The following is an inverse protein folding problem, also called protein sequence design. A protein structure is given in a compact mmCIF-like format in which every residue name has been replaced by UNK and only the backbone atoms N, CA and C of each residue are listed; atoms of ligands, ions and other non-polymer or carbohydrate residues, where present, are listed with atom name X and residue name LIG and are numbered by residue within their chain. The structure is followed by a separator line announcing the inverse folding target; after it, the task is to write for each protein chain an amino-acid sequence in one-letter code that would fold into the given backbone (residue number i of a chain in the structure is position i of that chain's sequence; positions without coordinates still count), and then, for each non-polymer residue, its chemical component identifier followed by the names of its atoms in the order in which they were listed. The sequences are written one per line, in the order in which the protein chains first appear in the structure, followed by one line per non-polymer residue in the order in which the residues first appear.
data_IF_336123060755
#
_entry.id   IF_336123060755
#
_cell.length_a   1.000
_cell.length_b   1.000
_cell.length_c   1.000
_cell.angle_alpha   90.00
_cell.angle_beta   90.00
_cell.angle_gamma   90.00
#
_symmetry.space_group_name_H-M   'P 1'
#
loop_
_entity.id
_entity.type
_entity.pdbx_description
1 polymer ?
#
# COMPACT_ATOMS: atom_id res chain seq x y z
N UNK A 1 86.97 39.63 96.70
CA UNK A 1 86.57 38.25 95.97
C UNK A 1 85.40 38.05 95.17
N UNK A 2 84.84 39.25 95.24
CA UNK A 2 83.91 38.86 94.21
C UNK A 2 83.72 39.52 92.75
N UNK A 3 84.32 40.25 92.84
CA UNK A 3 85.00 40.60 91.03
C UNK A 3 85.68 39.86 90.24
N UNK A 4 86.41 38.73 90.50
CA UNK A 4 86.97 37.92 89.61
C UNK A 4 86.24 37.09 89.23
N UNK A 5 85.29 36.58 90.01
CA UNK A 5 84.50 35.26 89.56
C UNK A 5 83.22 36.24 88.25
N UNK A 6 82.70 37.36 88.10
CA UNK A 6 81.67 37.70 87.00
C UNK A 6 82.57 38.02 86.05
N UNK A 7 84.51 38.48 86.38
CA UNK A 7 85.08 38.33 84.66
C UNK A 7 84.99 37.14 83.74
N UNK A 8 85.06 35.89 84.59
CA UNK A 8 85.21 34.82 84.02
C UNK A 8 83.96 34.07 83.41
N UNK A 9 82.91 34.37 84.01
CA UNK A 9 81.21 34.35 83.69
C UNK A 9 80.88 34.91 82.46
N UNK A 10 81.28 36.21 82.51
CA UNK A 10 81.25 37.14 81.07
C UNK A 10 81.96 36.65 79.77
N UNK A 11 83.27 36.38 80.16
CA UNK A 11 84.19 36.03 78.73
C UNK A 11 83.74 34.64 78.36
N UNK A 12 83.03 34.06 79.46
CA UNK A 12 82.87 32.04 78.83
C UNK A 12 81.52 32.45 78.04
N UNK A 13 80.55 33.64 78.47
CA UNK A 13 79.15 33.75 77.68
C UNK A 13 79.37 34.53 76.53
N UNK A 14 80.13 35.45 76.35
CA UNK A 14 80.91 36.12 75.31
C UNK A 14 81.56 34.93 74.01
N UNK A 15 82.39 34.09 74.71
CA UNK A 15 82.80 33.16 73.72
C UNK A 15 81.48 32.50 73.42
N UNK A 16 80.76 31.97 73.77
CA UNK A 16 79.99 31.02 73.55
C UNK A 16 78.86 31.50 72.88
N UNK A 17 78.00 33.46 72.91
CA UNK A 17 77.85 33.64 71.52
C UNK A 17 78.20 34.08 70.64
N UNK A 18 79.64 34.44 70.51
CA UNK A 18 80.11 34.24 69.74
C UNK A 18 80.36 33.18 68.93
N UNK A 19 80.31 32.03 68.93
CA UNK A 19 80.48 30.79 68.23
C UNK A 19 78.92 30.87 67.93
N UNK A 20 77.93 30.80 68.83
CA UNK A 20 76.34 30.45 67.94
C UNK A 20 75.99 31.72 67.47
N UNK A 21 76.67 33.15 67.15
CA UNK A 21 76.77 33.91 65.57
C UNK A 21 77.16 33.28 64.59
N UNK A 22 78.60 32.34 65.37
CA UNK A 22 78.95 32.19 63.84
C UNK A 22 78.42 31.34 63.11
N UNK A 23 77.83 30.31 63.90
CA UNK A 23 76.93 29.07 63.23
C UNK A 23 75.75 29.66 62.94
N UNK A 24 75.30 30.50 63.74
CA UNK A 24 73.71 31.18 62.79
C UNK A 24 74.64 32.00 61.26
N UNK A 25 75.57 32.52 61.45
CA UNK A 25 75.99 32.93 60.15
C UNK A 25 76.30 31.83 59.05
N UNK A 26 77.12 30.74 59.59
CA UNK A 26 77.70 29.98 58.45
C UNK A 26 75.69 29.16 58.19
N UNK A 27 74.69 29.00 58.83
CA UNK A 27 73.28 28.39 58.61
C UNK A 27 72.68 29.56 57.60
N UNK A 28 72.71 30.56 57.74
CA UNK A 28 72.45 31.67 56.61
C UNK A 28 72.97 31.55 55.02
N UNK A 29 74.34 31.22 55.54
CA UNK A 29 75.27 31.10 53.98
C UNK A 29 74.98 29.87 53.70
N UNK A 30 74.52 28.95 53.87
CA UNK A 30 74.05 27.23 53.83
C UNK A 30 72.85 27.48 53.13
N UNK A 31 71.72 28.39 53.74
CA UNK A 31 70.39 28.34 53.31
C UNK A 31 70.47 29.40 52.09
N UNK A 32 71.51 30.52 52.24
CA UNK A 32 71.34 30.98 50.60
C UNK A 32 72.31 30.56 49.75
N UNK A 33 72.69 29.68 49.95
CA UNK A 33 73.22 28.86 49.11
C UNK A 33 71.78 27.63 47.80
N UNK A 34 71.25 27.00 49.14
CA UNK A 34 70.22 26.45 48.78
C UNK A 34 69.42 27.13 48.03
N UNK A 35 68.91 28.18 48.56
CA UNK A 35 67.64 29.48 47.65
C UNK A 35 68.55 29.53 46.08
N UNK A 36 69.53 29.55 45.98
CA UNK A 36 70.23 30.23 45.08
C UNK A 36 70.01 28.73 43.98
N UNK A 37 70.49 28.09 44.06
CA UNK A 37 70.33 26.45 43.73
C UNK A 37 69.12 26.64 43.25
N UNK A 38 68.15 26.41 44.13
CA UNK A 38 66.93 26.05 43.94
C UNK A 38 66.30 27.14 42.42
N UNK A 39 66.96 28.41 42.78
CA UNK A 39 66.12 29.29 42.02
C UNK A 39 66.90 28.95 40.65
N UNK A 40 67.82 28.36 40.41
CA UNK A 40 68.80 28.19 39.23
C UNK A 40 67.87 26.70 38.83
N UNK A 41 67.49 25.57 39.64
CA UNK A 41 66.65 24.65 38.81
C UNK A 41 64.97 24.93 38.31
N UNK A 42 64.62 26.28 38.94
CA UNK A 42 63.25 26.42 38.95
C UNK A 42 63.74 27.27 37.84
N UNK A 43 64.20 27.86 37.72
CA UNK A 43 64.67 28.81 36.36
C UNK A 43 64.92 27.79 34.78
N UNK A 44 65.75 26.82 35.23
CA UNK A 44 65.89 25.70 34.30
C UNK A 44 64.47 25.05 33.91
N UNK A 45 64.00 24.30 35.25
CA UNK A 45 62.40 23.91 33.93
C UNK A 45 61.44 24.84 33.68
N UNK A 46 61.34 25.94 33.96
CA UNK A 46 60.66 27.15 33.54
C UNK A 46 61.02 27.35 32.08
N UNK A 47 62.69 27.78 31.71
CA UNK A 47 63.05 27.81 30.27
C UNK A 47 62.84 26.78 29.27
N UNK A 48 62.77 24.96 30.13
CA UNK A 48 62.86 24.04 29.34
C UNK A 48 60.97 23.68 28.67
N UNK A 49 60.63 24.11 29.98
CA UNK A 49 58.72 23.71 29.98
C UNK A 49 58.23 24.95 28.71
N UNK A 50 58.60 26.26 29.23
CA UNK A 50 58.39 27.56 27.86
C UNK A 50 58.89 26.92 26.93
N UNK A 51 60.01 26.37 26.26
CA UNK A 51 60.48 26.02 25.37
C UNK A 51 60.02 24.82 24.30
N UNK A 52 59.59 23.73 25.47
CA UNK A 52 59.04 22.72 24.78
C UNK A 52 57.11 23.21 24.56
N UNK A 53 56.53 23.79 25.64
CA UNK A 53 55.37 24.75 24.86
C UNK A 53 55.35 25.69 23.08
N UNK A 54 56.09 26.28 23.10
CA UNK A 54 56.10 26.95 22.29
C UNK A 54 56.87 26.10 20.84
N UNK A 55 57.59 25.39 21.62
CA UNK A 55 57.46 24.19 20.06
C UNK A 55 56.13 23.28 19.58
N UNK A 56 55.63 23.08 20.58
CA UNK A 56 54.05 22.55 20.35
C UNK A 56 53.39 23.18 19.79
N UNK A 57 52.95 24.45 20.36
CA UNK A 57 52.34 25.59 19.87
C UNK A 57 52.55 26.19 18.12
N UNK A 58 54.00 26.14 18.03
CA UNK A 58 54.04 26.28 16.67
C UNK A 58 53.82 25.17 15.97
N UNK A 59 54.16 23.31 16.21
CA UNK A 59 53.46 22.27 15.59
C UNK A 59 51.95 22.60 15.31
N UNK A 60 51.11 22.83 16.66
CA UNK A 60 49.69 22.92 15.91
C UNK A 60 49.32 24.18 15.05
N UNK A 61 49.91 25.18 15.08
CA UNK A 61 49.62 26.33 14.04
C UNK A 61 49.31 26.07 12.84
N UNK A 62 51.04 24.66 12.56
CA UNK A 62 51.22 24.46 11.46
C UNK A 62 50.01 23.63 10.87
N UNK A 63 49.80 22.66 11.53
CA UNK A 63 48.54 21.47 11.46
C UNK A 63 47.09 22.37 11.19
N UNK A 64 46.79 23.32 12.06
CA UNK A 64 45.69 24.07 11.62
C UNK A 64 46.01 24.90 10.41
N UNK A 65 47.15 25.26 9.76
CA UNK A 65 47.23 25.96 8.56
C UNK A 65 46.76 24.59 7.40
N UNK A 66 47.48 23.57 7.72
CA UNK A 66 46.94 22.68 6.76
C UNK A 66 45.81 22.03 6.67
N UNK A 67 45.42 22.06 7.76
CA UNK A 67 43.57 21.58 7.82
C UNK A 67 42.82 22.48 7.23
N UNK A 68 42.83 23.74 7.34
CA UNK A 68 42.55 24.31 6.72
C UNK A 68 42.42 24.75 5.47
N UNK A 69 43.35 24.42 4.55
CA UNK A 69 43.73 24.37 3.25
C UNK A 69 43.03 22.98 2.79
N UNK A 70 43.33 22.10 3.10
CA UNK A 70 42.89 20.88 2.89
C UNK A 70 41.07 20.60 2.83
N UNK A 71 40.67 21.73 4.07
CA UNK A 71 38.89 21.62 4.21
C UNK A 71 38.43 22.33 2.83
N UNK A 72 39.57 23.79 2.43
CA UNK A 72 38.83 24.75 1.50
C UNK A 72 39.23 23.95 0.18
N UNK A 73 39.94 23.27 -0.14
CA UNK A 73 40.02 22.12 -1.64
C UNK A 73 39.08 21.34 -1.76
N UNK A 74 38.78 20.80 -0.39
CA UNK A 74 38.11 19.83 -0.10
C UNK A 74 36.09 20.93 -0.58
N UNK A 75 35.86 21.55 0.04
CA UNK A 75 35.11 22.45 -0.11
C UNK A 75 34.87 23.55 -1.88
N UNK A 76 35.62 23.21 -2.44
CA UNK A 76 35.98 23.84 -3.60
C UNK A 76 35.32 22.81 -4.47
N UNK A 77 35.89 21.37 -4.43
CA UNK A 77 36.29 20.08 -4.88
C UNK A 77 34.87 19.69 -5.31
N UNK A 78 34.18 19.86 -3.46
CA UNK A 78 32.86 19.37 -3.92
C UNK A 78 31.73 20.11 -4.36
N UNK A 79 31.86 21.61 -3.97
CA UNK A 79 31.16 22.36 -5.05
C UNK A 79 30.97 22.51 -6.58
N UNK A 80 32.31 21.93 -6.92
CA UNK A 80 32.47 21.59 -8.29
C UNK A 80 31.60 20.60 -8.53
N UNK A 81 31.49 19.94 -7.99
CA UNK A 81 30.97 18.41 -7.93
C UNK A 81 29.56 18.92 -8.01
N UNK A 82 29.00 19.30 -7.28
CA UNK A 82 27.11 19.71 -7.22
C UNK A 82 26.91 20.51 -8.25
N UNK A 83 27.91 21.34 -8.40
CA UNK A 83 27.45 22.29 -9.98
C UNK A 83 27.36 21.30 -10.89
N UNK A 84 28.36 20.56 -11.52
CA UNK A 84 28.45 19.87 -12.53
C UNK A 84 27.03 18.66 -12.29
N UNK A 85 27.08 17.89 -11.06
CA UNK A 85 25.88 17.06 -11.28
C UNK A 85 24.69 18.05 -11.43
N UNK A 86 24.42 19.13 -10.52
CA UNK A 86 23.13 20.03 -11.21
C UNK A 86 22.77 19.99 -12.59
N UNK A 87 24.01 20.53 -13.54
CA UNK A 87 23.77 20.67 -14.98
C UNK A 87 23.62 19.32 -15.76
N UNK A 88 24.26 18.19 -14.82
CA UNK A 88 23.51 16.65 -15.50
C UNK A 88 21.91 16.82 -15.73
N UNK A 89 21.64 16.90 -14.33
CA UNK A 89 20.52 16.66 -14.10
C UNK A 89 18.98 17.36 -14.42
N UNK A 90 19.56 18.71 -14.56
CA UNK A 90 18.76 19.70 -15.69
C UNK A 90 18.45 19.31 -17.25
N UNK A 91 19.84 19.09 -17.53
CA UNK A 91 20.05 18.26 -19.23
C UNK A 91 19.59 17.07 -19.40
N UNK A 92 19.35 16.41 -18.06
CA UNK A 92 18.32 14.89 -18.04
C UNK A 92 16.93 15.18 -18.09
N UNK A 93 16.59 16.38 -17.03
CA UNK A 93 15.30 16.40 -16.76
C UNK A 93 14.50 17.32 -18.20
N UNK A 94 15.26 18.18 -19.08
CA UNK A 94 15.13 18.83 -19.96
C UNK A 94 14.59 17.89 -21.34
N UNK A 95 15.82 16.39 -21.46
CA UNK A 95 15.73 15.57 -21.98
C UNK A 95 14.15 14.62 -21.81
N UNK A 96 14.30 14.37 -20.64
CA UNK A 96 13.07 13.75 -20.51
C UNK A 96 11.56 14.56 -20.61
N UNK A 97 11.23 15.53 -20.23
CA UNK A 97 10.19 16.88 -20.37
C UNK A 97 9.97 16.59 -22.02
N UNK A 98 10.69 16.36 -22.81
CA UNK A 98 10.63 16.70 -24.22
C UNK A 98 10.35 15.23 -24.86
N UNK A 99 10.76 14.17 -24.09
CA UNK A 99 10.03 12.82 -24.89
C UNK A 99 9.21 12.63 -24.12
N UNK A 100 8.19 13.30 -23.09
CA UNK A 100 7.21 12.87 -22.65
C UNK A 100 6.10 13.52 -23.65
N UNK A 101 6.37 15.34 -23.92
CA UNK A 101 5.50 16.20 -24.99
C UNK A 101 5.15 14.94 -26.17
N UNK A 102 6.52 14.27 -26.50
CA UNK A 102 5.78 13.30 -27.76
C UNK A 102 5.38 12.68 -27.78
N UNK A 103 5.76 11.59 -26.22
CA UNK A 103 4.55 10.57 -26.12
C UNK A 103 3.16 10.92 -25.94
N UNK A 104 3.25 12.22 -25.29
CA UNK A 104 1.60 13.03 -25.35
C UNK A 104 0.92 13.32 -26.89
N UNK A 105 1.59 13.73 -27.29
CA UNK A 105 1.34 14.23 -28.85
C UNK A 105 0.80 13.03 -29.50
N UNK A 106 1.71 11.70 -29.33
CA UNK A 106 1.48 10.65 -29.91
C UNK A 106 0.15 9.94 -29.83
N UNK A 107 -0.37 9.80 -28.00
CA UNK A 107 -0.95 9.21 -27.53
C UNK A 107 -2.40 10.33 -27.83
N UNK A 108 -2.24 11.68 -28.02
CA UNK A 108 -3.24 12.17 -28.27
C UNK A 108 -3.80 11.49 -30.11
N UNK A 109 -2.87 11.67 -30.85
CA UNK A 109 -2.99 11.15 -31.79
C UNK A 109 -3.86 9.83 -32.26
N UNK A 110 -3.27 9.03 -31.30
CA UNK A 110 -3.88 7.44 -31.29
C UNK A 110 -4.96 7.48 -31.09
N UNK A 111 -5.52 8.33 -29.57
CA UNK A 111 -6.77 8.26 -28.99
C UNK A 111 -7.71 9.17 -30.08
N UNK A 112 -7.39 10.09 -31.39
CA UNK A 112 -7.83 10.57 -32.14
C UNK A 112 -8.46 9.62 -32.95
N UNK A 113 -7.68 8.92 -33.55
CA UNK A 113 -7.79 7.73 -34.58
C UNK A 113 -8.61 6.80 -33.89
N UNK A 114 -8.37 6.10 -32.90
CA UNK A 114 -9.35 5.44 -32.35
C UNK A 114 -10.46 5.67 -32.41
N UNK A 115 -10.61 7.05 -31.68
CA UNK A 115 -12.55 7.73 -31.85
C UNK A 115 -12.65 7.33 -33.28
N UNK A 116 -12.50 8.11 -34.20
CA UNK A 116 -12.80 7.92 -35.76
C UNK A 116 -13.18 6.62 -36.13
N UNK A 117 -11.98 6.17 -35.75
CA UNK A 117 -12.61 4.24 -36.13
C UNK A 117 -13.55 3.92 -35.23
N UNK A 118 -13.66 3.75 -34.00
CA UNK A 118 -14.93 3.68 -32.69
C UNK A 118 -16.51 4.25 -33.67
N UNK A 119 -16.47 5.64 -34.17
CA UNK A 119 -17.68 5.93 -34.33
C UNK A 119 -17.87 5.79 -36.00
N UNK A 120 -17.06 5.32 -36.74
CA UNK A 120 -16.82 4.53 -38.09
C UNK A 120 -17.60 3.03 -37.72
N UNK A 121 -16.83 2.22 -36.13
CA UNK A 121 -17.59 1.14 -36.60
C UNK A 121 -19.04 1.48 -36.11
N UNK A 122 -19.07 1.87 -34.95
CA UNK A 122 -20.52 2.33 -34.37
C UNK A 122 -21.83 2.08 -36.12
N UNK A 123 -21.37 3.35 -36.82
CA UNK A 123 -22.07 3.41 -38.19
C UNK A 123 -22.21 2.29 -38.90
N UNK A 124 -21.34 1.33 -38.94
CA UNK A 124 -21.59 -0.13 -39.86
C UNK A 124 -22.03 -0.86 -38.88
N UNK A 125 -22.10 -0.83 -37.61
CA UNK A 125 -22.91 -1.81 -36.38
C UNK A 125 -24.46 -1.44 -36.36
N UNK A 126 -25.07 -0.07 -36.67
CA UNK A 126 -26.29 0.45 -36.72
C UNK A 126 -26.22 0.20 -38.14
N UNK A 127 -25.82 -0.30 -39.39
CA UNK A 127 -25.94 0.02 -40.87
C UNK A 127 -26.22 -1.81 -40.85
N UNK A 128 -25.72 -2.89 -40.58
CA UNK A 128 -25.88 -4.04 -40.36
C UNK A 128 -27.51 -4.58 -39.21
N UNK A 129 -27.71 -3.76 -38.06
CA UNK A 129 -28.54 -3.65 -36.96
C UNK A 129 -29.81 -3.51 -38.21
N UNK A 130 -29.68 -2.66 -38.79
CA UNK A 130 -30.95 -2.52 -39.54
C UNK A 130 -31.55 -3.48 -40.64
N UNK A 131 -30.15 -3.57 -41.37
CA UNK A 131 -30.17 -4.83 -42.58
C UNK A 131 -30.53 -6.01 -41.30
N UNK A 132 -30.34 -6.31 -40.65
CA UNK A 132 -31.13 -7.51 -40.05
C UNK A 132 -32.58 -7.99 -39.22
N UNK A 133 -33.19 -6.05 -38.82
CA UNK A 133 -34.20 -5.93 -38.95
C UNK A 133 -35.28 -5.98 -40.06
N UNK A 134 -34.45 -5.24 -41.19
CA UNK A 134 -35.42 -4.94 -42.43
C UNK A 134 -35.52 -6.96 -43.02
N UNK A 135 -34.03 -7.83 -42.81
CA UNK A 135 -34.00 -8.84 -43.08
C UNK A 135 -35.16 -10.23 -42.59
N UNK A 136 -35.35 -9.67 -41.00
CA UNK A 136 -36.03 -10.06 -39.97
C UNK A 136 -37.44 -10.40 -40.38
N UNK A 137 -37.77 -8.62 -40.48
CA UNK A 137 -39.27 -8.27 -41.23
C UNK A 137 -40.00 -9.23 -42.81
N UNK A 138 -38.77 -8.89 -43.82
CA UNK A 138 -38.87 -10.00 -44.79
C UNK A 138 -39.26 -11.61 -44.67
N UNK A 139 -38.56 -12.19 -43.91
CA UNK A 139 -38.54 -13.95 -43.41
C UNK A 139 -40.07 -13.69 -42.97
N UNK A 140 -40.49 -13.13 -41.76
CA UNK A 140 -41.78 -12.97 -41.28
C UNK A 140 -42.92 -12.74 -41.74
N UNK A 141 -42.67 -12.22 -43.01
CA UNK A 141 -43.94 -11.92 -44.03
C UNK A 141 -43.33 -13.05 -44.89
N UNK A 142 -42.43 -14.12 -45.10
CA UNK A 142 -42.51 -15.34 -45.86
C UNK A 142 -42.88 -16.74 -45.20
N UNK A 143 -42.56 -16.55 -43.89
CA UNK A 143 -43.38 -17.56 -43.19
C UNK A 143 -44.60 -17.49 -42.71
N UNK A 144 -45.50 -16.48 -42.42
CA UNK A 144 -46.63 -16.35 -42.75
C UNK A 144 -47.33 -16.56 -43.86
N UNK A 145 -46.59 -16.67 -45.31
CA UNK A 145 -47.19 -17.14 -46.79
C UNK A 145 -46.68 -18.54 -46.72
N UNK A 146 -45.81 -19.26 -46.34
CA UNK A 146 -45.48 -20.84 -46.86
C UNK A 146 -45.12 -21.91 -45.83
N UNK A 147 -45.46 -21.97 -44.28
CA UNK A 147 -45.77 -22.56 -43.26
C UNK A 147 -45.02 -24.07 -43.68
N UNK A 148 -43.34 -23.81 -44.05
CA UNK A 148 -42.53 -24.32 -44.20
C UNK A 148 -41.26 -24.99 -43.61
N UNK A 149 -40.90 -25.65 -43.19
CA UNK A 149 -39.62 -26.30 -42.05
C UNK A 149 -38.61 -25.75 -43.35
N UNK A 150 -38.14 -25.49 -43.69
CA UNK A 150 -37.09 -24.81 -44.50
C UNK A 150 -35.57 -23.97 -43.84
N UNK A 151 -36.13 -23.73 -42.59
CA UNK A 151 -35.95 -22.34 -42.00
C UNK A 151 -34.55 -22.74 -40.82
N UNK A 152 -34.52 -23.84 -41.19
CA UNK A 152 -33.15 -23.78 -40.06
C UNK A 152 -31.74 -23.69 -40.15
N UNK A 153 -31.38 -24.56 -41.70
CA UNK A 153 -30.11 -23.70 -42.10
C UNK A 153 -29.67 -22.47 -42.39
N UNK A 154 -30.79 -21.68 -42.70
CA UNK A 154 -30.90 -20.53 -42.88
C UNK A 154 -31.07 -19.39 -41.61
N UNK A 155 -31.29 -19.55 -40.82
CA UNK A 155 -30.89 -18.93 -39.55
C UNK A 155 -30.15 -19.71 -38.97
N UNK A 156 -29.38 -20.56 -39.03
CA UNK A 156 -27.87 -20.83 -38.30
C UNK A 156 -26.80 -19.84 -39.01
N UNK A 157 -27.16 -19.60 -40.09
CA UNK A 157 -26.02 -19.03 -40.64
C UNK A 157 -26.67 -17.22 -40.78
N UNK A 158 -27.40 -17.13 -39.97
CA UNK A 158 -28.18 -15.57 -39.86
C UNK A 158 -27.29 -15.31 -37.93
N UNK A 159 -27.52 -16.72 -37.11
CA UNK A 159 -27.33 -16.89 -35.99
C UNK A 159 -25.75 -16.51 -35.56
N UNK A 160 -24.66 -17.49 -36.84
CA UNK A 160 -23.57 -17.21 -36.97
C UNK A 160 -23.08 -15.79 -37.35
N UNK A 161 -23.58 -15.05 -38.36
CA UNK A 161 -23.31 -13.69 -38.46
C UNK A 161 -23.78 -12.49 -37.54
N UNK A 162 -24.62 -12.77 -36.74
CA UNK A 162 -25.22 -11.98 -35.57
C UNK A 162 -23.97 -12.10 -34.67
N UNK A 163 -23.30 -13.42 -34.44
CA UNK A 163 -22.53 -13.59 -33.63
C UNK A 163 -21.52 -13.03 -33.97
N UNK A 164 -21.04 -13.45 -35.08
CA UNK A 164 -20.04 -12.25 -35.70
C UNK A 164 -19.72 -11.09 -35.39
N UNK A 165 -21.07 -9.93 -35.54
CA UNK A 165 -21.50 -8.94 -35.30
C UNK A 165 -21.17 -8.45 -34.22
N UNK A 166 -22.05 -9.72 -33.30
CA UNK A 166 -21.45 -9.37 -31.52
C UNK A 166 -20.36 -9.48 -31.08
N UNK A 167 -19.07 -9.85 -31.78
CA UNK A 167 -17.79 -10.18 -31.61
C UNK A 167 -16.78 -9.08 -31.96
N UNK A 168 -17.20 -8.52 -32.66
CA UNK A 168 -16.34 -7.60 -33.58
C UNK A 168 -17.03 -6.09 -32.63
N UNK A 169 -18.06 -6.06 -32.52
CA UNK A 169 -18.49 -5.35 -31.24
C UNK A 169 -17.84 -5.27 -30.06
N UNK A 170 -17.82 -5.89 -29.25
CA UNK A 170 -16.97 -6.65 -27.83
C UNK A 170 -15.41 -6.29 -28.29
N UNK A 171 -14.80 -6.75 -29.66
CA UNK A 171 -13.31 -6.19 -29.76
C UNK A 171 -12.99 -4.94 -29.98
N UNK A 172 -14.20 -3.91 -30.63
CA UNK A 172 -14.25 -2.40 -30.35
C UNK A 172 -14.17 -1.67 -29.21
N UNK A 173 -14.93 -2.65 -27.92
CA UNK A 173 -14.83 -1.94 -26.56
C UNK A 173 -13.51 -2.31 -25.84
N UNK A 174 -12.78 -3.08 -26.19
CA UNK A 174 -11.21 -3.39 -25.38
C UNK A 174 -11.79 -4.79 -24.87
N UNK A 175 -12.43 -5.46 -25.33
CA UNK A 175 -12.79 -6.81 -24.76
C UNK A 175 -12.36 -7.91 -25.64
N UNK A 176 -11.06 -8.23 -24.91
CA UNK A 176 -10.27 -9.27 -25.63
C UNK A 176 -11.05 -10.62 -25.03
N UNK A 177 -11.58 -11.74 -25.98
CA UNK A 177 -12.38 -13.35 -25.41
C UNK A 177 -11.31 -14.00 -24.68
N UNK A 178 -11.32 -14.24 -23.83
CA UNK A 178 -10.65 -15.33 -23.25
C UNK A 178 -9.98 -15.53 -21.44
N UNK A 179 -10.17 -14.67 -21.20
CA UNK A 179 -9.93 -14.45 -19.51
C UNK A 179 -10.98 -12.67 -18.88
N UNK A 180 -12.05 -13.11 -19.36
CA UNK A 180 -12.92 -12.58 -18.27
C UNK A 180 -14.12 -13.55 -18.52
N UNK A 181 -13.65 -14.38 -17.54
CA UNK A 181 -15.25 -15.71 -17.38
C UNK A 181 -16.34 -15.35 -16.60
N UNK A 182 -16.35 -13.93 -16.34
CA UNK A 182 -17.50 -13.76 -15.78
C UNK A 182 -18.23 -12.24 -16.48
N UNK A 183 -19.64 -12.05 -16.31
CA UNK A 183 -20.29 -10.86 -17.22
C UNK A 183 -19.36 -9.58 -16.50
N UNK A 184 -19.31 -8.44 -17.81
CA UNK A 184 -18.58 -7.36 -17.42
C UNK A 184 -20.26 -5.88 -18.00
N UNK A 185 -21.45 -6.73 -18.27
CA UNK A 185 -22.02 -5.59 -18.37
C UNK A 185 -23.11 -5.93 -17.66
N UNK A 186 -23.75 -4.82 -17.45
CA UNK A 186 -25.43 -4.75 -17.10
C UNK A 186 -26.53 -4.71 -18.26
N UNK A 187 -27.74 -5.30 -17.96
CA UNK A 187 -28.92 -5.71 -18.76
C UNK A 187 -29.58 -4.99 -17.45
N UNK A 188 -30.74 -4.62 -18.39
CA UNK A 188 -31.92 -3.70 -17.17
C UNK A 188 -32.43 -4.53 -16.59
N UNK A 189 -32.54 -5.68 -16.57
CA UNK A 189 -33.01 -6.39 -15.44
C UNK A 189 -32.31 -6.55 -14.05
N UNK A 190 -30.59 -6.41 -14.55
CA UNK A 190 -29.72 -6.42 -13.91
C UNK A 190 -29.63 -5.40 -13.05
N UNK A 191 -29.91 -4.14 -13.15
CA UNK A 191 -30.28 -2.74 -12.82
C UNK A 191 -31.13 -3.07 -11.78
N UNK A 192 -32.48 -3.74 -12.23
CA UNK A 192 -33.89 -3.58 -11.54
C UNK A 192 -33.42 -4.53 -9.79
N UNK A 193 -32.62 -5.90 -10.37
CA UNK A 193 -32.29 -6.38 -9.72
C UNK A 193 -31.17 -5.89 -8.42
N UNK A 194 -30.58 -5.14 -8.76
CA UNK A 194 -29.28 -4.75 -7.67
C UNK A 194 -29.85 -3.71 -6.79
N UNK A 195 -31.63 -3.05 -7.88
CA UNK A 195 -31.97 -1.70 -6.81
C UNK A 195 -32.71 -2.30 -5.59
N UNK A 196 -33.70 -3.20 -6.37
CA UNK A 196 -34.66 -3.64 -4.97
C UNK A 196 -34.01 -5.26 -4.05
N UNK A 197 -33.02 -5.62 -5.11
CA UNK A 197 -32.56 -6.81 -3.90
C UNK A 197 -31.37 -6.35 -3.19
N UNK A 198 -30.61 -5.17 -3.24
CA UNK A 198 -29.49 -5.08 -2.47
C UNK A 198 -29.98 -3.37 -2.46
N UNK A 199 -29.85 -2.67 -3.05
CA UNK A 199 -30.13 -1.43 -2.75
C UNK A 199 -30.75 -0.87 -1.63
N UNK A 200 -32.37 -1.33 -1.75
CA UNK A 200 -33.32 -1.10 -1.17
C UNK A 200 -33.65 -1.85 0.68
N UNK A 201 -33.08 -3.36 1.05
CA UNK A 201 -32.61 -4.04 2.01
C UNK A 201 -31.85 -3.17 2.63
N UNK A 202 -30.52 -2.63 2.21
CA UNK A 202 -29.53 -1.92 2.63
C UNK A 202 -29.95 -0.52 2.78
N UNK A 203 -30.99 0.16 2.88
CA UNK A 203 -31.29 1.07 2.69
C UNK A 203 -31.02 2.36 2.09
N UNK A 204 -30.15 1.73 0.83
CA UNK A 204 -29.99 2.75 -0.37
C UNK A 204 -30.88 3.50 -1.02
N UNK A 205 -31.39 4.58 -1.64
CA UNK A 205 -31.76 5.43 -2.56
C UNK A 205 -30.21 5.30 -3.53
N UNK A 206 -30.33 4.70 -4.26
CA UNK A 206 -29.74 4.65 -5.86
C UNK A 206 -29.90 4.57 -7.20
N UNK A 207 -29.80 5.34 -7.68
CA UNK A 207 -30.09 5.80 -9.51
C UNK A 207 -29.92 4.70 -10.28
N UNK A 208 -30.04 4.41 -11.47
CA UNK A 208 -29.33 3.35 -12.36
C UNK A 208 -28.36 4.21 -13.54
N UNK A 209 -27.94 4.97 -12.90
CA UNK A 209 -26.63 5.81 -13.56
C UNK A 209 -25.36 5.58 -12.37
N UNK A 210 -25.98 5.73 -10.88
CA UNK A 210 -25.03 4.79 -10.27
C UNK A 210 -24.52 4.08 -10.25
N UNK A 211 -25.37 3.12 -10.51
CA UNK A 211 -24.89 1.89 -10.89
C UNK A 211 -24.33 1.51 -12.23
N UNK A 212 -24.41 2.02 -13.32
CA UNK A 212 -23.96 2.05 -14.79
C UNK A 212 -22.62 2.85 -14.34
N UNK A 213 -22.41 3.73 -13.57
CA UNK A 213 -21.34 4.39 -12.97
C UNK A 213 -20.23 3.21 -12.26
N UNK A 214 -20.73 3.01 -11.55
CA UNK A 214 -20.26 1.71 -10.75
C UNK A 214 -19.13 0.65 -11.87
N UNK A 215 -20.48 0.25 -12.36
CA UNK A 215 -19.55 -1.01 -13.60
C UNK A 215 -18.80 -0.40 -14.53
N UNK A 216 -19.06 0.87 -15.26
CA UNK A 216 -17.81 1.41 -15.81
C UNK A 216 -16.51 1.65 -14.85
N UNK A 217 -16.57 2.12 -13.62
CA UNK A 217 -15.62 2.01 -12.94
C UNK A 217 -14.67 0.85 -12.80
N UNK A 218 -15.46 -0.28 -12.38
CA UNK A 218 -14.99 -1.63 -12.31
C UNK A 218 -14.32 -2.20 -13.50
N UNK A 219 -14.89 -1.87 -14.39
CA UNK A 219 -14.20 -2.20 -16.24
C UNK A 219 -13.23 -1.35 -16.04
N UNK A 220 -12.58 -0.35 -15.76
CA UNK A 220 -11.61 0.80 -15.57
C UNK A 220 -10.38 0.06 -15.30
N UNK A 221 -10.65 0.11 -13.85
CA UNK A 221 -10.07 -0.34 -12.93
C UNK A 221 -9.13 -1.61 -13.10
N UNK A 222 -9.96 -2.80 -13.12
CA UNK A 222 -9.74 -3.94 -13.93
C UNK A 222 -8.85 -4.01 -15.41
N UNK A 223 -9.23 -3.12 -16.26
CA UNK A 223 -8.48 -2.96 -17.36
C UNK A 223 -7.06 -2.77 -17.75
N UNK A 224 -6.94 -1.90 -16.05
CA UNK A 224 -5.26 -0.99 -15.82
C UNK A 224 -4.52 -2.33 -14.86
N UNK A 225 -4.91 -3.03 -13.91
CA UNK A 225 -4.61 -4.34 -13.01
C UNK A 225 -3.93 -5.46 -14.11
N UNK A 226 -2.79 -5.97 -13.32
CA UNK A 226 -2.66 -7.21 -13.93
C UNK A 226 -3.27 -8.12 -13.09
N UNK A 227 -3.34 -9.17 -13.75
CA UNK A 227 -4.93 -10.47 -13.65
C UNK A 227 -5.92 -9.86 -14.07
N UNK A 228 -7.05 -10.33 -13.19
CA UNK A 228 -8.26 -10.70 -13.33
C UNK A 228 -9.23 -9.90 -11.84
N UNK A 229 -10.51 -9.53 -12.02
CA UNK A 229 -11.59 -9.70 -11.02
C UNK A 229 -12.11 -10.95 -11.11
N UNK A 230 -12.04 -11.53 -10.09
CA UNK A 230 -12.51 -13.30 -10.36
C UNK A 230 -13.67 -13.36 -9.69
N UNK A 231 -14.71 -12.35 -10.04
CA UNK A 231 -16.26 -12.12 -9.86
C UNK A 231 -16.56 -11.38 -11.54
N UNK A 232 -18.23 -11.41 -11.30
CA UNK A 232 -18.83 -10.24 -12.46
C UNK A 232 -19.18 -8.93 -11.56
N UNK A 233 -19.44 -8.17 -12.74
CA UNK A 233 -19.44 -6.78 -12.25
C UNK A 233 -20.88 -6.38 -11.23
N UNK A 234 -21.74 -7.36 -11.46
CA UNK A 234 -23.30 -7.41 -10.60
C UNK A 234 -22.97 -7.64 -9.34
N UNK A 235 -21.73 -8.66 -9.05
CA UNK A 235 -21.31 -9.21 -8.07
C UNK A 235 -20.52 -8.25 -7.23
N UNK A 236 -19.29 -7.78 -7.81
CA UNK A 236 -18.73 -6.26 -7.19
C UNK A 236 -19.75 -5.04 -6.91
N UNK A 237 -20.93 -5.05 -7.74
CA UNK A 237 -21.29 -3.61 -7.38
C UNK A 237 -22.63 -3.88 -6.17
N UNK A 238 -22.42 -5.12 -5.93
CA UNK A 238 -23.63 -5.89 -5.29
C UNK A 238 -22.53 -5.50 -3.57
N UNK A 239 -21.55 -6.00 -3.87
CA UNK A 239 -20.72 -5.69 -2.70
C UNK A 239 -20.41 -4.17 -2.35
N UNK A 240 -20.24 -3.70 -3.31
CA UNK A 240 -20.10 -2.27 -3.30
C UNK A 240 -21.00 -1.31 -2.47
N UNK A 241 -22.18 -1.70 -3.13
CA UNK A 241 -23.82 -1.49 -2.56
C UNK A 241 -23.38 -2.01 -0.72
N UNK A 242 -23.44 -2.71 -0.50
CA UNK A 242 -23.45 -3.48 1.12
C UNK A 242 -22.37 -2.75 1.76
N UNK A 243 -21.32 -1.92 1.11
CA UNK A 243 -19.98 -1.19 2.22
C UNK A 243 -20.72 -0.16 1.78
N UNK A 244 -21.25 0.39 1.08
CA UNK A 244 -22.07 2.14 0.92
C UNK A 244 -23.13 2.28 2.23
N UNK A 245 -23.71 1.38 2.24
CA UNK A 245 -24.56 1.30 3.65
C UNK A 245 -24.05 1.47 4.76
N UNK A 246 -22.22 1.40 5.59
CA UNK A 246 -21.87 1.84 6.77
C UNK A 246 -21.71 2.81 7.08
N UNK A 247 -22.25 3.20 7.65
CA UNK A 247 -21.89 5.31 8.21
C UNK A 247 -20.56 5.14 8.40
N UNK A 248 -19.50 4.27 8.73
CA UNK A 248 -18.42 4.25 9.47
C UNK A 248 -17.59 5.31 8.56
N UNK A 249 -16.05 5.98 9.90
CA UNK A 249 -15.42 6.79 8.59
C UNK A 249 -13.75 6.85 9.59
N UNK A 250 -13.11 6.21 8.86
CA UNK A 250 -13.18 5.21 7.77
C UNK A 250 -13.55 3.71 7.71
N UNK A 251 -14.35 3.54 6.69
CA UNK A 251 -14.97 1.89 6.74
C UNK A 251 -13.64 1.17 6.56
N UNK A 252 -13.69 0.24 7.35
CA UNK A 252 -12.46 -0.26 7.76
C UNK A 252 -13.14 -2.11 7.62
N UNK A 253 -12.44 -2.11 5.72
CA UNK A 253 -12.82 -3.81 5.59
C UNK A 253 -11.85 -4.53 5.46
N UNK A 254 -12.27 -5.76 5.95
CA UNK A 254 -11.16 -7.00 6.01
C UNK A 254 -11.84 -8.05 4.59
N UNK A 255 -10.89 -8.41 4.35
CA UNK A 255 -10.92 -9.42 2.79
C UNK A 255 -10.01 -10.75 2.97
N UNK A 256 -10.74 -11.71 2.72
CA UNK A 256 -10.01 -12.90 2.94
C UNK A 256 -10.04 -13.53 1.34
N UNK A 257 -8.83 -14.18 0.85
CA UNK A 257 -8.91 -14.38 -0.78
C UNK A 257 -9.12 -13.40 -1.37
N UNK A 258 -8.04 -12.44 -1.70
CA UNK A 258 -7.85 -11.70 -2.28
C UNK A 258 -6.97 -11.38 -3.77
N UNK A 259 -6.31 -12.50 -3.72
CA UNK A 259 -6.08 -12.76 -5.43
C UNK A 259 -5.26 -12.18 -5.99
N UNK A 260 -5.49 -11.05 -6.96
CA UNK A 260 -5.18 -10.05 -7.61
C UNK A 260 -5.17 -8.66 -6.92
N UNK A 261 -6.05 -8.66 -5.66
CA UNK A 261 -6.60 -7.21 -5.27
C UNK A 261 -7.30 -6.32 -6.10
N UNK A 262 -8.34 -7.00 -7.71
CA UNK A 262 -8.81 -5.87 -8.08
C UNK A 262 -10.06 -6.14 -7.42
N UNK A 263 -11.02 -6.33 -6.85
CA UNK A 263 -12.39 -6.07 -5.87
C UNK A 263 -11.15 -5.45 -5.14
N UNK A 264 -10.57 -5.33 -3.86
CA UNK A 264 -9.88 -4.18 -2.81
C UNK A 264 -9.55 -2.79 -3.64
N UNK A 265 -9.00 -2.83 -5.00
CA UNK A 265 -8.86 -1.64 -5.51
C UNK A 265 -10.14 -1.07 -5.76
N UNK A 266 -11.15 -1.92 -6.33
CA UNK A 266 -12.39 -1.43 -6.13
C UNK A 266 -13.24 -0.89 -5.32
N UNK A 267 -13.02 -1.83 -4.04
CA UNK A 267 -13.57 -1.41 -3.00
C UNK A 267 -13.29 0.50 -2.67
N UNK A 268 -11.62 0.22 -2.81
CA UNK A 268 -11.32 1.44 -2.45
C UNK A 268 -11.53 2.71 -3.25
N UNK A 269 -11.04 2.70 -4.26
CA UNK A 269 -11.44 3.38 -5.18
C UNK A 269 -12.87 4.08 -5.39
N UNK A 270 -13.96 3.31 -5.49
CA UNK A 270 -15.26 3.61 -5.85
C UNK A 270 -15.80 4.05 -4.72
N UNK A 271 -15.77 3.43 -3.67
CA UNK A 271 -15.84 4.19 -2.39
C UNK A 271 -15.60 5.53 -2.07
N UNK A 272 -14.08 5.65 -2.25
CA UNK A 272 -14.02 7.17 -1.68
C UNK A 272 -14.68 8.17 -2.97
N UNK A 273 -14.84 7.99 -4.20
CA UNK A 273 -15.96 8.81 -5.48
C UNK A 273 -17.27 8.89 -4.76
N UNK A 274 -17.69 7.95 -3.47
CA UNK A 274 -18.83 8.20 -3.41
C UNK A 274 -18.83 9.10 -1.58
N UNK A 275 -17.13 9.56 -1.46
CA UNK A 275 -16.83 10.45 -0.28
C UNK A 275 -17.05 9.18 0.90
N UNK A 276 -16.38 8.02 0.74
CA UNK A 276 -16.23 7.29 2.36
C UNK A 276 -14.98 6.94 2.04
N UNK A 277 -14.21 7.64 3.52
CA UNK A 277 -12.70 6.89 3.28
C UNK A 277 -12.63 5.30 3.94
N UNK A 278 -11.87 5.07 3.33
CA UNK A 278 -11.86 3.56 3.39
C UNK A 278 -10.17 2.77 3.54
N UNK A 279 -10.07 2.28 4.53
CA UNK A 279 -8.99 1.49 5.17
C UNK A 279 -9.38 -0.24 4.72
N UNK A 280 -8.13 -0.85 3.97
CA UNK A 280 -8.08 -2.44 4.06
C UNK A 280 -7.69 -3.13 4.53
N UNK A 281 -7.68 -3.95 5.32
CA UNK A 281 -6.51 -5.09 5.37
C UNK A 281 -7.21 -6.74 4.52
N UNK A 282 -6.06 -7.10 4.10
CA UNK A 282 -5.99 -7.80 3.21
C UNK A 282 -5.40 -9.47 3.53
N UNK A 283 -5.85 -10.68 3.70
CA UNK A 283 -5.46 -11.60 4.00
C UNK A 283 -5.61 -12.30 3.28
N UNK A 284 -4.11 -13.07 2.29
CA UNK A 284 -3.84 -14.01 1.14
C UNK A 284 -2.54 -14.78 1.04
N UNK A 285 -2.59 -15.49 0.87
CA UNK A 285 -0.87 -16.02 0.51
C UNK A 285 -0.02 -15.81 -0.17
N UNK A 286 -0.89 -15.11 -1.39
CA UNK A 286 -0.51 -14.27 -2.46
C UNK A 286 0.52 -15.72 -3.02
N UNK A 287 0.18 -16.53 -3.33
CA UNK A 287 0.69 -18.04 -4.28
C UNK A 287 -0.16 -18.83 -4.97
N UNK A 288 -1.22 -18.67 -5.51
CA UNK A 288 -1.69 -19.14 -7.13
C UNK A 288 -3.33 -19.21 -5.80
N UNK A 289 -4.25 -20.32 -7.11
CA UNK A 289 -5.37 -20.48 -6.93
C UNK A 289 -5.20 -22.24 -6.65
N UNK A 290 -5.22 -22.90 -6.02
CA UNK A 290 -5.37 -24.28 -5.33
C UNK A 290 -4.17 -25.00 -6.03
N UNK A 291 -3.01 -24.78 -6.44
CA UNK A 291 -1.78 -25.11 -7.12
C UNK A 291 -0.82 -24.73 -6.64
N UNK A 292 0.15 -25.50 -6.71
CA UNK A 292 2.07 -25.33 -6.31
C UNK A 292 2.85 -24.39 -7.34
N UNK A 293 1.76 -24.22 -8.62
CA UNK A 293 2.31 -23.00 -9.57
C UNK A 293 1.32 -21.78 -9.00
N UNK A 294 2.50 -20.49 -8.89
CA UNK A 294 1.80 -19.49 -8.51
C UNK A 294 1.13 -18.81 -9.51
N UNK A 295 0.59 -19.16 -10.72
CA UNK A 295 -0.02 -18.91 -11.61
C UNK A 295 -1.44 -18.99 -11.63
N UNK A 296 -1.93 -18.16 -11.82
CA UNK A 296 -4.10 -17.87 -12.18
C UNK A 296 -4.27 -19.09 -12.97
N UNK A 297 -5.08 -19.86 -12.87
CA UNK A 297 -5.23 -21.18 -13.88
C UNK A 297 -6.24 -20.12 -15.26
N UNK A 298 -7.19 -18.74 -15.45
CA UNK A 298 -7.56 -18.36 -16.12
C UNK A 298 -6.49 -17.66 -17.05
N UNK A 299 -5.21 -16.52 -16.26
CA UNK A 299 -4.72 -15.96 -17.16
C UNK A 299 -3.39 -16.34 -17.31
N UNK A 300 -3.03 -17.26 -16.21
CA UNK A 300 -1.10 -17.65 -16.41
C UNK A 300 -0.63 -16.71 -15.78
N UNK A 301 -1.66 -15.46 -15.34
CA UNK A 301 -0.32 -14.66 -14.46
C UNK A 301 0.07 -14.94 -13.36
N UNK A 302 1.53 -15.03 -12.70
CA UNK A 302 1.52 -15.14 -11.38
C UNK A 302 1.02 -14.53 -9.97
N UNK A 303 0.02 -14.74 -9.39
CA UNK A 303 -0.82 -14.36 -8.15
C UNK A 303 0.54 -14.24 -7.51
N UNK A 304 0.76 -12.99 -6.78
CA UNK A 304 2.18 -12.80 -5.82
C UNK A 304 1.91 -10.64 -5.84
N UNK A 305 2.66 -10.84 -4.58
CA UNK A 305 2.93 -9.94 -3.53
C UNK A 305 2.86 -8.60 -4.96
N UNK A 306 4.06 -9.04 -5.40
CA UNK A 306 4.10 -7.72 -6.74
C UNK A 306 2.41 -7.23 -7.78
N UNK A 307 2.47 -8.39 -7.94
CA UNK A 307 0.81 -7.81 -8.88
C UNK A 307 0.13 -7.22 -8.03
N UNK A 308 0.26 -7.97 -6.94
CA UNK A 308 -1.10 -6.99 -5.61
C UNK A 308 -0.86 -5.36 -5.73
N UNK A 309 0.88 -5.08 -5.14
CA UNK A 309 1.12 -3.82 -4.45
C UNK A 309 1.03 -2.99 -6.14
N UNK A 310 1.49 -3.51 -6.96
CA UNK A 310 0.76 -2.69 -8.64
C UNK A 310 -0.20 -2.33 -8.91
N UNK A 311 -1.51 -3.32 -8.35
CA UNK A 311 -3.02 -3.35 -8.44
C UNK A 311 -3.51 -1.90 -7.52
N UNK A 312 -2.82 -2.40 -6.23
CA UNK A 312 -3.62 -1.29 -5.06
C UNK A 312 -2.91 0.39 -5.34
N UNK A 313 -1.28 0.47 -5.91
CA UNK A 313 -1.07 1.52 -6.37
C UNK A 313 -1.72 2.50 -7.21
N UNK A 314 -2.18 1.22 -8.84
CA UNK A 314 -2.89 1.70 -9.41
C UNK A 314 -4.15 2.89 -9.24
N UNK A 315 -4.63 2.65 -8.18
CA UNK A 315 -5.68 3.62 -7.26
C UNK A 315 -5.45 4.73 -6.86
N UNK A 316 -4.11 4.96 -6.68
CA UNK A 316 -3.41 5.98 -5.86
C UNK A 316 -3.59 5.97 -4.27
N UNK A 317 -4.10 4.79 -3.91
CA UNK A 317 -3.81 5.44 -2.29
C UNK A 317 -2.42 5.60 -1.88
N UNK A 318 -3.47 6.32 -0.34
CA UNK A 318 -1.89 7.13 0.60
C UNK A 318 -1.26 5.48 0.99
N UNK A 319 -0.05 5.51 1.58
CA UNK A 319 0.33 5.13 2.51
C UNK A 319 -0.04 4.46 3.79
N UNK A 320 -0.69 3.04 3.91
CA UNK A 320 -1.59 2.78 5.10
C UNK A 320 -2.45 2.41 4.67
N UNK A 321 -3.38 2.84 3.40
CA UNK A 321 -4.83 2.67 2.76
C UNK A 321 -5.22 1.10 2.94
N UNK A 322 -3.86 0.01 2.64
CA UNK A 322 -4.16 -1.16 2.63
C UNK A 322 -3.04 -1.63 3.42
N UNK A 323 -3.72 -2.99 4.18
CA UNK A 323 -2.57 -3.88 5.30
C UNK A 323 -2.74 -5.22 4.44
N UNK A 324 -1.22 -5.58 4.12
CA UNK A 324 -1.44 -7.07 3.62
C UNK A 324 -0.98 -7.91 4.33
N UNK A 325 -1.68 -9.15 4.64
CA UNK A 325 -0.84 -10.02 5.77
C UNK A 325 -1.26 -11.47 5.07
N UNK A 326 0.43 -11.57 3.75
CA UNK A 326 0.45 -12.48 2.96
C UNK A 326 1.12 -14.01 3.84
N UNK A 327 -0.31 -14.44 4.28
CA UNK A 327 -0.95 -15.88 4.80
C UNK A 327 -1.57 -16.36 4.21
N UNK A 328 -2.01 -17.32 4.62
CA UNK A 328 -3.31 -18.23 4.72
C UNK A 328 -4.12 -17.43 6.21
N UNK A 329 -5.74 -17.33 5.72
CA UNK A 329 -6.60 -17.14 7.32
C UNK A 329 -7.04 -18.04 7.96
N UNK A 330 -6.05 -19.86 7.87
CA UNK A 330 -6.22 -20.77 8.73
C UNK A 330 -4.52 -20.54 9.22
N UNK A 331 -3.30 -19.68 9.24
CA UNK A 331 -2.36 -19.02 9.94
C UNK A 331 -3.33 -18.79 11.39
N UNK A 332 -2.16 -19.17 12.69
CA UNK A 332 -1.94 -18.46 13.83
C UNK A 332 -1.74 -16.95 13.80
N UNK A 333 -0.93 -16.93 12.83
CA UNK A 333 0.59 -15.68 12.60
C UNK A 333 -1.22 -14.64 12.27
N UNK A 334 -2.00 -14.77 11.42
CA UNK A 334 -2.96 -14.12 10.31
C UNK A 334 -3.86 -13.51 11.43
N UNK A 335 -4.10 -14.76 11.99
CA UNK A 335 -5.49 -15.02 13.13
C UNK A 335 -4.84 -13.43 14.31
N UNK A 336 -4.05 -13.97 14.63
CA UNK A 336 -3.14 -13.02 15.57
C UNK A 336 -3.06 -11.20 15.32
N UNK A 337 -2.47 -11.22 13.91
CA UNK A 337 -2.23 -10.01 13.07
C UNK A 337 -3.35 -9.02 13.22
N UNK A 338 -4.24 -9.71 13.05
CA UNK A 338 -5.79 -8.79 14.12
C UNK A 338 -6.45 -8.66 14.65
N UNK A 339 -6.17 -9.63 15.85
CA UNK A 339 -6.79 -9.71 17.00
C UNK A 339 -7.06 -8.45 17.85
N UNK A 340 -7.81 -8.25 18.55
CA UNK A 340 -8.75 -7.34 19.16
C UNK A 340 -8.80 -5.95 18.19
N UNK A 341 -8.76 -6.13 16.29
CA UNK A 341 -9.38 -4.93 15.84
C UNK A 341 -10.72 -5.25 15.46
N UNK A 342 -11.48 -3.82 15.39
CA UNK A 342 -12.86 -3.72 14.52
C UNK A 342 -12.83 -4.13 13.73
N UNK A 343 -13.88 -4.24 12.02
CA UNK A 343 -14.34 -4.49 11.25
C UNK A 343 -15.45 -3.51 10.96
N UNK A 344 -15.64 -2.85 10.05
CA UNK A 344 -17.00 -2.48 9.45
C UNK A 344 -17.70 -3.37 8.42
N UNK A 345 -16.46 -4.08 7.98
CA UNK A 345 -17.05 -4.95 6.94
C UNK A 345 -16.18 -5.68 6.63
N UNK A 346 -16.45 -7.45 6.52
CA UNK A 346 -15.73 -8.56 6.44
C UNK A 346 -16.48 -9.04 4.96
N UNK A 347 -15.47 -9.87 3.97
CA UNK A 347 -15.73 -10.12 2.78
C UNK A 347 -15.06 -11.85 3.16
N UNK A 348 -15.83 -12.72 3.07
CA UNK A 348 -15.19 -13.87 2.85
C UNK A 348 -15.02 -14.49 1.44
N UNK A 349 -14.08 -15.04 0.95
CA UNK A 349 -14.19 -14.81 -0.39
C UNK A 349 -12.79 -15.92 -0.35
N UNK A 350 -12.01 -16.98 0.27
CA UNK A 350 -11.05 -17.29 0.29
C UNK A 350 -11.23 -19.02 0.08
N UNK A 351 -11.26 -20.08 0.87
CA UNK A 351 -11.55 -21.44 0.10
C UNK A 351 -12.91 -21.84 0.10
N UNK A 352 -13.03 -22.43 -0.88
CA UNK A 352 -14.79 -22.65 -1.58
C UNK A 352 -15.42 -24.15 -0.70
N UNK A 353 -14.56 -24.92 0.05
CA UNK A 353 -15.24 -25.39 0.70
C UNK A 353 -15.69 -25.49 2.46
N UNK A 354 -16.59 -26.46 2.97
CA UNK A 354 -17.04 -25.39 4.18
C UNK A 354 -16.65 -25.91 5.12
N UNK A 355 -15.64 -26.27 5.50
CA UNK A 355 -14.32 -26.01 6.18
C UNK A 355 -13.86 -24.62 6.39
N UNK A 356 -13.36 -23.99 5.15
CA UNK A 356 -12.55 -22.79 4.72
C UNK A 356 -13.81 -21.97 5.53
N UNK A 357 -14.78 -21.68 4.49
CA UNK A 357 -15.43 -20.67 5.06
C UNK A 357 -15.94 -20.58 6.54
N UNK A 358 -16.22 -21.85 7.25
CA UNK A 358 -16.22 -21.97 8.40
C UNK A 358 -15.01 -21.31 9.71
N UNK A 359 -13.46 -21.77 9.43
CA UNK A 359 -12.96 -21.32 9.74
C UNK A 359 -12.85 -20.06 9.70
N UNK A 360 -13.11 -19.35 8.40
CA UNK A 360 -12.70 -18.14 8.58
C UNK A 360 -14.00 -17.55 9.16
N UNK A 361 -15.49 -17.75 9.03
CA UNK A 361 -16.55 -17.07 9.63
C UNK A 361 -16.10 -17.20 11.04
N UNK A 362 -15.79 -18.20 11.70
CA UNK A 362 -15.17 -18.31 13.33
C UNK A 362 -14.31 -17.74 13.60
N UNK A 363 -13.39 -17.22 12.84
CA UNK A 363 -11.92 -16.37 13.57
C UNK A 363 -12.19 -15.00 13.03
N UNK A 364 -13.08 -14.64 11.86
CA UNK A 364 -13.10 -13.31 11.77
C UNK A 364 -14.25 -12.73 11.71
N UNK A 365 -15.40 -13.12 11.74
CA UNK A 365 -16.75 -13.07 12.07
C UNK A 365 -17.17 -12.31 13.18
N UNK A 366 -16.26 -12.78 14.17
CA UNK A 366 -16.87 -11.99 15.41
C UNK A 366 -15.59 -10.38 16.12
N UNK A 367 -14.91 -10.25 14.77
CA UNK A 367 -14.21 -9.12 14.64
C UNK A 367 -15.28 -7.85 13.58
N UNK A 368 -16.43 -8.16 13.66
CA UNK A 368 -17.39 -7.26 12.75
C UNK A 368 -17.80 -6.88 13.85
N UNK A 369 -17.79 -5.31 14.28
CA UNK A 369 -18.67 -4.30 15.13
C UNK A 369 -20.41 -4.93 15.13
N UNK A 370 -21.02 -4.29 15.93
CA UNK A 370 -22.34 -4.22 15.92
C UNK A 370 -22.81 -3.00 14.64
N UNK A 371 -23.38 -3.11 13.83
CA UNK A 371 -23.91 -2.61 12.52
C UNK A 371 -23.38 -2.65 11.56
N UNK A 372 -22.08 -3.11 11.20
CA UNK A 372 -21.16 -3.83 10.36
C UNK A 372 -22.25 -5.20 9.19
N UNK A 373 -21.19 -5.29 8.59
CA UNK A 373 -21.41 -6.02 7.34
C UNK A 373 -20.84 -7.38 7.29
N UNK A 374 -21.50 -9.21 7.57
CA UNK A 374 -20.27 -9.86 6.99
C UNK A 374 -20.97 -10.21 5.63
N UNK A 375 -20.08 -10.11 4.71
CA UNK A 375 -20.70 -10.83 2.85
C UNK A 375 -19.55 -12.30 3.03
N UNK A 376 -20.20 -13.23 2.67
CA UNK A 376 -20.29 -14.55 1.81
C UNK A 376 -19.97 -14.92 0.06
N UNK A 377 -19.33 -14.39 -0.34
CA UNK A 377 -18.75 -14.48 -1.57
C UNK A 377 -19.32 -16.49 -1.88
N UNK A 378 -19.35 -16.49 -3.39
CA UNK A 378 -19.86 -17.76 -4.26
C UNK A 378 -21.41 -18.43 -3.39
N UNK A 379 -22.14 -17.90 -2.46
CA UNK A 379 -23.03 -17.77 -1.96
C UNK A 379 -24.46 -18.34 -3.34
N UNK A 380 -25.24 -20.07 -2.94
CA UNK A 380 -26.04 -20.26 -4.23
C UNK A 380 -25.68 -20.54 -5.43
N UNK A 381 -24.11 -21.29 -5.80
CA UNK A 381 -23.47 -21.22 -6.86
C UNK A 381 -23.80 -23.02 -6.86
N UNK A 382 -23.65 -23.26 -8.42
CA UNK A 382 -23.63 -24.92 -8.51
C UNK A 382 -22.05 -25.43 -8.32
N UNK A 383 -21.24 -24.22 -8.45
CA UNK A 383 -19.74 -25.02 -8.18
C UNK A 383 -19.00 -24.80 -7.15
N UNK A 384 -20.02 -24.28 -6.11
CA UNK A 384 -19.56 -24.21 -4.74
C UNK A 384 -20.80 -24.31 -3.89
N UNK A 385 -21.72 -25.60 -3.55
CA UNK A 385 -22.60 -25.87 -3.03
C UNK A 385 -22.35 -25.79 -1.29
N UNK A 386 -21.43 -26.05 -0.91
CA UNK A 386 -21.14 -26.17 0.87
C UNK A 386 -21.10 -24.65 1.20
N UNK A 387 -20.65 -23.62 0.36
CA UNK A 387 -21.01 -22.51 0.54
C UNK A 387 -22.44 -22.01 1.47
N UNK A 388 -23.02 -22.19 0.43
CA UNK A 388 -24.67 -21.97 0.98
C UNK A 388 -24.84 -22.84 2.10
N UNK A 389 -24.23 -24.30 2.43
CA UNK A 389 -24.82 -24.72 3.21
C UNK A 389 -24.34 -24.80 4.43
N UNK A 390 -23.45 -23.95 4.11
CA UNK A 390 -22.47 -23.40 5.77
C UNK A 390 -23.40 -22.01 6.18
N UNK A 391 -23.82 -21.32 5.10
CA UNK A 391 -24.03 -19.99 5.10
C UNK A 391 -25.51 -20.35 5.45
N UNK A 392 -26.51 -21.15 4.58
CA UNK A 392 -27.59 -21.72 5.69
C UNK A 392 -27.78 -22.41 6.81
N UNK A 393 -27.00 -22.41 7.22
CA UNK A 393 -26.97 -23.79 8.39
C UNK A 393 -26.65 -22.84 9.53
N UNK A 394 -25.35 -22.50 9.92
CA UNK A 394 -24.77 -21.56 10.42
C UNK A 394 -24.87 -20.19 10.46
N UNK A 395 -24.70 -19.19 9.90
CA UNK A 395 -24.64 -17.72 9.80
C UNK A 395 -26.45 -17.15 9.82
N UNK A 396 -27.16 -17.63 9.18
CA UNK A 396 -28.70 -17.44 9.03
C UNK A 396 -28.98 -18.24 10.37
N UNK A 397 -28.64 -19.37 10.74
CA UNK A 397 -29.62 -19.61 12.63
C UNK A 397 -28.67 -18.70 13.36
N UNK A 398 -27.82 -17.94 13.39
CA UNK A 398 -27.26 -17.36 14.77
C UNK A 398 -28.02 -15.90 14.63
N UNK A 399 -28.51 -15.66 16.29
CA UNK A 399 -29.41 -14.88 16.29
C UNK A 399 -28.81 -13.44 16.43
N UNK A 400 -27.20 -13.50 16.36
CA UNK A 400 -26.62 -11.68 16.62
C UNK A 400 -26.28 -11.43 14.96
N UNK A 401 -26.98 -11.72 13.78
CA UNK A 401 -26.92 -12.13 12.74
C UNK A 401 -28.32 -11.47 12.03
N UNK A 402 -28.71 -10.53 11.49
CA UNK A 402 -29.61 -10.49 10.46
C UNK A 402 -29.32 -10.84 9.25
N UNK A 403 -30.16 -11.51 8.52
CA UNK A 403 -29.99 -11.61 7.09
C UNK A 403 -30.82 -10.06 6.67
N UNK A 404 -29.83 -9.49 5.77
CA UNK A 404 -30.46 -8.44 5.19
C UNK A 404 -30.46 -8.85 3.46
N UNK A 405 -29.88 -9.73 3.03
CA UNK A 405 -30.07 -9.83 1.36
C UNK A 405 -29.10 -10.80 0.61
N UNK A 406 -28.98 -11.16 -0.32
CA UNK A 406 -28.35 -11.92 -1.42
C UNK A 406 -28.84 -11.83 -3.02
N UNK A 407 -27.96 -12.65 -3.69
CA UNK A 407 -28.02 -12.91 -5.34
C UNK A 407 -26.73 -12.15 -5.60
N UNK A 408 -25.99 -12.47 -7.39
CA UNK A 408 -25.27 -12.68 -7.70
C UNK A 408 -23.88 -12.88 -7.36
N UNK A 409 -24.18 -14.25 -6.92
CA UNK A 409 -22.83 -15.28 -5.89
C UNK A 409 -22.75 -14.38 -4.42
N UNK A 410 -23.63 -13.95 -3.23
CA UNK A 410 -23.30 -13.11 -2.45
C UNK A 410 -24.31 -13.15 -1.68
N UNK A 411 -24.05 -13.49 -0.49
CA UNK A 411 -25.09 -13.25 0.88
C UNK A 411 -24.60 -12.20 1.85
N UNK A 412 -25.60 -11.28 2.14
CA UNK A 412 -25.37 -10.28 2.99
C UNK A 412 -25.91 -10.84 4.40
N UNK A 413 -25.11 -10.40 5.77
CA UNK A 413 -25.59 -9.69 7.07
C UNK A 413 -25.39 -9.10 7.29
N UNK A 414 -25.95 -8.26 8.62
CA UNK A 414 -25.72 -7.51 9.30
C UNK A 414 -25.22 -7.99 10.76
N UNK A 415 -24.57 -7.55 11.63
CA UNK A 415 -24.32 -7.89 12.73
C UNK A 415 -25.47 -6.95 13.78
N UNK A 416 -26.26 -7.44 14.54
CA UNK A 416 -27.26 -7.12 15.23
C UNK A 416 -26.82 -6.95 16.91
N UNK A 417 -25.89 -8.05 16.92
CA UNK A 417 -25.77 -8.26 18.46
C UNK A 417 -23.99 -8.44 18.54
N UNK A 418 -23.55 -8.08 19.75
CA UNK A 418 -22.14 -8.62 19.91
C UNK A 418 -21.91 -10.04 20.09
N UNK A 419 -20.93 -10.59 19.17
CA UNK A 419 -20.34 -11.50 19.16
C UNK A 419 -19.88 -12.28 20.85
N UNK A 420 -20.76 -13.33 21.19
CA UNK A 420 -20.41 -13.41 22.94
C UNK A 420 -18.15 -13.67 22.94
N UNK A 421 -17.65 -12.93 23.55
CA UNK A 421 -16.32 -13.06 23.96
C UNK A 421 -15.49 -14.22 23.98
N UNK A 422 -15.11 -14.62 22.93
CA UNK A 422 -13.92 -16.29 23.25
C UNK A 422 -12.96 -16.11 24.38
#
# INVERSE_FOLDING_TARGET
MALALGGVFVAAAAVKLRATIVEIAAAIARLGGEVDALRATVNDIRVREISDLKSRDRSLETRLRDLKFDLEERSNLASKRLRDLKFDLEERSNLASKQLRRLQNDVEKQAGLLTEARTAAKRQAHAVDRRFVETLEQFKKVDDRLGMKASAEKLSRIEDRALQIRNALNDLSGRVRGYHVHDRTLSKADLEALRREWAEPLGLEVADSNIGYMASRIASIEGRCVGRLATSSQTMIARLLAARSISASPVNVLEIGVLFGVASACFYDILAEFGAAVRMTLIDPLDGYYSRDAADLITGVPVSRQALDRNLASVGAPTGAFEVIQRFSTDEAAIAAVKGREFDLLLIDGDHDYNGVKWDYENFGPLVRKGGIILFDDYDVGEWPDIKRFVDETPAANPSLQWITKGFRTAAFRVVDQFAPR
#
